data_IF_951561557281
#
_entry.id   IF_951561557281
#
_cell.length_a   1.000
_cell.length_b   1.000
_cell.length_c   1.000
_cell.angle_alpha   90.00
_cell.angle_beta   90.00
_cell.angle_gamma   90.00
#
_symmetry.space_group_name_H-M   'P 1'
#
loop_
_entity.id
_entity.type
_entity.pdbx_description
1 polymer ?
#
# COMPACT_ATOMS: atom_id res chain seq x y z
N UNK A 1 -2.39 4.68 2.99
CA UNK A 1 -1.83 3.52 3.95
C UNK A 1 -0.54 3.41 3.96
N UNK A 2 0.64 3.10 4.95
CA UNK A 2 1.73 2.27 4.59
C UNK A 2 2.11 1.34 3.69
N UNK A 3 2.81 0.63 3.56
CA UNK A 3 3.17 -0.57 3.23
C UNK A 3 3.32 -1.50 3.82
N UNK A 4 2.48 -2.67 3.80
CA UNK A 4 2.39 -3.39 5.82
C UNK A 4 3.72 -4.47 5.46
N UNK A 5 3.48 -5.22 4.34
CA UNK A 5 4.85 -6.38 4.13
C UNK A 5 5.73 -6.50 2.48
N UNK A 6 6.60 -6.58 3.23
CA UNK A 6 7.26 -7.79 2.20
C UNK A 6 8.13 -8.75 1.97
N UNK A 7 6.84 -9.41 0.87
CA UNK A 7 6.78 -10.78 0.92
C UNK A 7 7.85 -11.72 0.21
N UNK A 8 8.60 -11.13 -0.30
CA UNK A 8 9.78 -11.64 -0.81
C UNK A 8 10.61 -11.48 -2.22
N UNK A 9 11.35 -11.81 -2.64
CA UNK A 9 12.47 -11.64 -4.03
C UNK A 9 12.21 -13.39 -4.54
N UNK A 10 12.24 -13.23 -5.82
CA UNK A 10 12.66 -14.63 -6.99
C UNK A 10 14.26 -14.16 -7.87
N UNK A 11 14.44 -13.08 -7.75
CA UNK A 11 15.56 -12.31 -9.07
C UNK A 11 16.94 -12.87 -8.16
N UNK A 12 16.98 -13.44 -6.44
CA UNK A 12 18.58 -13.03 -5.91
C UNK A 12 19.07 -12.14 -5.78
N UNK A 13 18.40 -10.79 -5.69
CA UNK A 13 18.30 -9.36 -6.08
C UNK A 13 18.77 -9.19 -4.47
N UNK A 14 18.50 -9.83 -3.43
CA UNK A 14 18.56 -9.80 -2.15
C UNK A 14 19.86 -8.66 -1.45
N UNK A 15 21.12 -9.29 -1.78
CA UNK A 15 21.99 -8.30 -1.91
C UNK A 15 22.31 -6.99 -2.32
N UNK A 16 21.44 -6.38 -2.99
CA UNK A 16 21.25 -5.00 -3.92
C UNK A 16 20.08 -3.99 -3.26
N UNK A 17 19.62 -5.15 -2.48
CA UNK A 17 18.20 -4.48 -1.82
C UNK A 17 18.43 -3.91 -0.80
N UNK A 18 17.97 -3.06 -0.28
CA UNK A 18 17.73 -1.92 1.08
C UNK A 18 17.72 -2.98 2.07
N UNK A 19 17.68 -2.71 3.32
CA UNK A 19 16.95 -2.98 4.13
C UNK A 19 15.09 -3.63 4.02
N UNK A 20 14.69 -3.81 4.39
CA UNK A 20 12.73 -4.35 4.32
C UNK A 20 12.32 -3.08 5.02
N UNK A 21 13.05 -2.20 5.95
CA UNK A 21 11.73 -1.33 6.34
C UNK A 21 12.18 -0.11 5.69
N UNK A 22 13.82 0.44 5.02
CA UNK A 22 13.81 1.47 4.13
C UNK A 22 13.55 1.07 2.95
N UNK A 23 13.55 0.06 2.51
CA UNK A 23 12.61 -0.97 1.12
C UNK A 23 11.03 -0.27 0.84
N UNK A 24 10.48 -0.29 2.39
CA UNK A 24 8.97 -0.10 2.47
C UNK A 24 8.82 1.33 2.22
N UNK A 25 9.63 2.35 3.28
CA UNK A 25 9.36 3.41 3.34
C UNK A 25 9.93 4.44 1.92
N UNK A 26 10.90 3.70 1.00
CA UNK A 26 11.20 4.14 -0.06
C UNK A 26 10.06 3.75 -1.27
N UNK A 27 9.53 2.79 -1.03
CA UNK A 27 7.78 2.95 -1.94
C UNK A 27 7.00 3.81 -1.46
N UNK A 28 6.61 4.32 0.27
CA UNK A 28 5.89 5.19 0.61
C UNK A 28 5.91 6.45 0.31
N UNK A 29 6.92 6.45 0.08
CA UNK A 29 7.47 7.90 -0.20
C UNK A 29 7.27 8.29 -1.69
N UNK A 30 8.39 7.46 -2.68
CA UNK A 30 7.25 7.17 -3.97
C UNK A 30 6.28 7.07 -4.69
N UNK A 31 4.99 6.53 -3.97
CA UNK A 31 3.40 6.21 -4.20
C UNK A 31 2.96 8.13 -3.63
N UNK A 32 3.74 8.17 -2.77
CA UNK A 32 3.29 9.55 -2.06
C UNK A 32 3.26 10.88 -3.27
N UNK A 33 4.73 11.19 -4.00
CA UNK A 33 5.17 11.36 -4.69
C UNK A 33 4.49 11.63 -5.79
N UNK A 34 4.00 10.56 -6.43
CA UNK A 34 3.51 9.98 -7.50
C UNK A 34 2.27 10.65 -7.95
N UNK A 35 1.30 10.28 -6.50
CA UNK A 35 -0.05 11.16 -6.05
C UNK A 35 0.15 12.51 -6.06
N UNK A 36 1.34 12.98 -5.87
CA UNK A 36 1.00 14.59 -5.51
C UNK A 36 1.58 14.85 -6.95
N UNK A 37 2.27 14.60 -7.92
CA UNK A 37 2.44 15.58 -8.79
C UNK A 37 1.24 15.03 -9.76
N UNK A 38 0.73 14.41 -9.33
CA UNK A 38 -0.45 14.21 -10.50
C UNK A 38 -1.93 15.06 -9.54
N UNK A 39 -1.58 16.00 -8.82
CA UNK A 39 -2.51 17.01 -8.04
C UNK A 39 -3.64 16.46 -6.99
N UNK A 40 -3.04 15.19 -6.17
CA UNK A 40 -3.89 14.43 -5.62
C UNK A 40 -3.68 14.68 -3.85
N UNK A 41 -3.12 15.74 -4.23
CA UNK A 41 -2.13 15.97 -2.85
C UNK A 41 -3.20 16.60 -1.62
N UNK A 42 -4.20 17.03 -1.83
CA UNK A 42 -5.15 17.34 -1.34
C UNK A 42 -6.20 16.87 -1.01
N UNK A 43 -6.45 15.78 -2.09
CA UNK A 43 -7.35 14.90 -1.66
C UNK A 43 -7.29 13.47 -0.97
N UNK A 44 -6.10 12.96 -0.97
CA UNK A 44 -5.76 12.14 0.21
C UNK A 44 -4.66 12.56 1.32
N UNK A 45 -5.28 11.81 2.53
CA UNK A 45 -4.07 11.64 4.10
C UNK A 45 -3.41 10.90 3.51
N UNK A 46 -1.93 11.15 3.66
CA UNK A 46 -0.46 10.32 3.30
C UNK A 46 -0.31 9.28 4.93
N UNK A 47 0.78 8.66 4.24
CA UNK A 47 0.94 8.39 6.06
C UNK A 47 1.80 8.89 6.69
N UNK A 48 2.51 9.94 6.56
CA UNK A 48 3.27 10.71 7.63
C UNK A 48 2.17 11.69 8.08
N UNK A 49 0.68 11.73 7.76
CA UNK A 49 0.04 12.35 8.49
C UNK A 49 -0.70 11.48 9.43
N UNK A 50 -1.17 10.36 9.21
CA UNK A 50 -1.84 9.38 10.00
C UNK A 50 -0.75 9.04 10.71
N UNK A 51 0.50 9.20 11.11
CA UNK A 51 1.83 9.07 11.62
C UNK A 51 1.61 10.27 12.69
N UNK A 52 1.79 11.21 12.28
CA UNK A 52 1.60 12.24 13.18
C UNK A 52 0.12 12.53 14.31
N UNK A 53 -0.73 12.24 13.42
CA UNK A 53 -2.38 12.01 14.14
C UNK A 53 -2.32 11.12 15.25
N UNK A 54 -1.54 10.11 14.65
CA UNK A 54 -1.49 8.88 15.87
C UNK A 54 -0.27 8.99 17.24
N UNK A 55 0.58 9.94 17.05
CA UNK A 55 1.65 10.15 17.90
C UNK A 55 0.93 11.48 18.35
N UNK A 56 0.08 12.41 17.73
CA UNK A 56 -0.35 13.61 18.71
C UNK A 56 -1.54 12.46 19.91
N UNK A 57 -2.15 11.22 19.57
CA UNK A 57 -3.44 10.74 20.42
C UNK A 57 -3.42 9.49 20.32
N UNK A 58 -1.70 8.67 21.02
CA UNK A 58 -1.41 7.29 21.34
C UNK A 58 -2.71 6.59 21.51
N UNK A 59 -3.06 6.94 22.72
CA UNK A 59 -4.00 6.29 23.19
C UNK A 59 -5.97 6.06 22.79
N UNK A 60 -5.93 6.60 22.03
CA UNK A 60 -7.26 6.57 20.96
C UNK A 60 -7.47 6.49 19.26
N UNK A 61 -6.23 6.92 18.70
CA UNK A 61 -5.68 6.83 17.38
C UNK A 61 -5.11 5.38 17.34
N UNK A 62 -5.21 4.75 15.97
CA UNK A 62 -5.22 3.80 15.65
C UNK A 62 -3.38 3.83 14.75
N UNK A 63 -2.02 3.35 15.06
CA UNK A 63 -1.18 3.29 15.03
C UNK A 63 -1.18 2.13 13.51
N UNK A 64 -0.98 2.82 12.26
CA UNK A 64 -0.74 3.11 11.02
C UNK A 64 0.09 1.72 10.74
N UNK A 65 1.21 1.38 11.38
CA UNK A 65 1.59 0.30 11.03
C UNK A 65 1.29 -0.84 11.49
N UNK A 66 0.39 -0.91 12.29
CA UNK A 66 0.52 -2.12 13.57
C UNK A 66 -1.25 -2.76 13.08
N UNK A 67 -1.70 -2.66 12.24
CA UNK A 67 -2.95 -2.75 11.59
C UNK A 67 -3.12 -4.55 11.05
N UNK A 68 -4.48 -4.67 11.39
CA UNK A 68 -4.44 -6.32 10.95
C UNK A 68 -4.85 -6.73 9.61
N UNK A 69 -4.08 -6.28 8.71
CA UNK A 69 -3.54 -6.42 7.42
C UNK A 69 -3.93 -7.78 6.93
N UNK A 70 -3.43 -9.14 7.58
CA UNK A 70 -2.86 -10.07 7.56
C UNK A 70 -4.29 -10.76 6.37
N UNK A 71 -5.48 -10.19 6.71
CA UNK A 71 -6.86 -10.95 5.60
C UNK A 71 -6.57 -10.61 4.07
N UNK A 72 -6.05 -9.27 4.11
CA UNK A 72 -6.40 -8.64 2.60
C UNK A 72 -5.22 -9.72 2.16
N UNK A 73 -3.57 -10.52 2.60
CA UNK A 73 -2.95 -11.12 2.13
C UNK A 73 -3.55 -12.63 1.14
N UNK A 74 -4.75 -12.54 1.84
CA UNK A 74 -5.50 -13.87 1.32
C UNK A 74 -5.65 -13.67 -0.48
N UNK A 75 -5.10 -14.50 -1.22
CA UNK A 75 -5.37 -14.68 -2.96
C UNK A 75 -6.68 -14.59 -3.27
N UNK A 76 -7.53 -15.36 -2.09
CA UNK A 76 -9.22 -15.80 -2.70
C UNK A 76 -9.96 -14.44 -1.95
N UNK A 77 -9.32 -13.35 -1.59
CA UNK A 77 -10.11 -12.09 -0.93
C UNK A 77 -10.94 -11.75 -2.54
N UNK A 78 -12.08 -11.29 -2.34
CA UNK A 78 -12.73 -10.46 -3.57
C UNK A 78 -13.68 -9.15 -2.93
N UNK A 79 -13.41 -8.49 -3.69
CA UNK A 79 -14.61 -7.34 -3.83
C UNK A 79 -16.13 -7.51 -3.27
N UNK A 80 -16.46 -6.58 -2.18
CA UNK A 80 -17.39 -6.86 -1.51
C UNK A 80 -17.66 -7.79 -0.15
N UNK A 81 -16.10 -8.68 -0.14
CA UNK A 81 -16.32 -9.22 1.46
C UNK A 81 -16.17 -8.19 2.51
N UNK A 82 -16.78 -8.61 3.29
CA UNK A 82 -16.72 -7.96 4.86
C UNK A 82 -15.84 -8.05 5.73
N UNK A 83 -14.95 -7.06 6.22
CA UNK A 83 -13.70 -6.90 7.23
C UNK A 83 -14.73 -7.63 8.24
N UNK A 84 -13.55 -8.57 9.09
CA UNK A 84 -13.73 -8.90 10.30
C UNK A 84 -12.73 -7.65 11.25
N UNK A 85 -13.15 -8.35 12.78
CA UNK A 85 -11.89 -7.53 13.10
C UNK A 85 -10.64 -7.94 13.48
N UNK A 86 -9.68 -7.67 14.40
CA UNK A 86 -9.75 -6.23 14.35
C UNK A 86 -9.71 -5.50 13.14
N UNK A 87 -9.18 -5.08 12.08
CA UNK A 87 -9.32 -4.37 10.83
C UNK A 87 -10.53 -3.33 10.72
N UNK A 88 -11.69 -4.07 10.82
CA UNK A 88 -12.69 -3.35 10.47
C UNK A 88 -13.36 -2.46 11.88
N UNK A 89 -12.79 -2.34 13.01
CA UNK A 89 -12.75 -1.54 14.38
C UNK A 89 -11.89 -0.45 14.03
N UNK A 90 -10.65 -1.25 13.73
CA UNK A 90 -9.27 -0.13 13.48
C UNK A 90 -9.18 1.09 12.25
N UNK A 91 -9.99 0.27 11.06
CA UNK A 91 -10.79 0.89 9.70
C UNK A 91 -12.13 1.98 10.36
N UNK A 92 -13.16 2.14 11.08
CA UNK A 92 -13.54 2.75 11.52
C UNK A 92 -13.33 4.28 13.02
N UNK A 93 -12.50 3.76 13.28
CA UNK A 93 -11.38 4.20 14.43
C UNK A 93 -10.52 5.48 13.64
N UNK A 94 -9.78 4.94 12.44
CA UNK A 94 -9.30 5.77 12.11
C UNK A 94 -9.48 6.84 10.92
N UNK A 95 -11.14 6.45 9.98
CA UNK A 95 -11.71 7.13 8.99
C UNK A 95 -12.47 8.13 10.40
N UNK A 96 -12.82 7.74 11.29
CA UNK A 96 -14.00 8.65 12.23
C UNK A 96 -12.82 9.78 12.65
N UNK A 97 -11.60 9.26 12.71
CA UNK A 97 -10.67 10.65 13.09
C UNK A 97 -9.82 11.77 12.48
N UNK A 98 -9.92 11.20 10.71
CA UNK A 98 -9.76 11.26 9.88
C UNK A 98 -10.62 12.11 8.81
N UNK A 99 -11.88 12.25 8.70
CA UNK A 99 -13.21 12.64 8.31
C UNK A 99 -13.06 12.15 6.92
N UNK A 100 -12.42 10.63 6.89
CA UNK A 100 -11.92 9.76 5.54
C UNK A 100 -13.07 8.90 5.15
N UNK A 101 -13.48 8.72 3.42
CA UNK A 101 -14.53 7.82 3.35
C UNK A 101 -13.74 6.46 2.87
N UNK A 102 -13.07 6.39 2.20
CA UNK A 102 -12.25 5.14 2.01
C UNK A 102 -10.96 5.38 2.21
N UNK A 103 -10.29 3.67 2.65
CA UNK A 103 -8.91 3.86 2.71
C UNK A 103 -8.56 2.76 1.94
N UNK A 104 -7.22 3.54 1.08
CA UNK A 104 -6.44 2.46 0.64
C UNK A 104 -5.03 2.21 0.95
N UNK A 105 -4.85 0.56 1.06
CA UNK A 105 -4.19 -0.13 1.83
C UNK A 105 -3.25 -0.85 0.78
N UNK A 106 -1.62 -0.49 0.80
CA UNK A 106 -0.63 -1.15 0.28
C UNK A 106 -0.52 -2.51 1.40
N UNK A 107 -0.81 -3.47 0.48
CA UNK A 107 -1.18 -5.21 1.29
C UNK A 107 0.51 -5.46 1.38
N UNK A 108 1.11 -5.88 0.27
CA UNK A 108 2.03 -6.29 0.05
C UNK A 108 3.01 -5.92 -1.23
N UNK A 109 4.35 -5.80 -0.85
CA UNK A 109 5.12 -5.85 -1.88
C UNK A 109 5.87 -7.46 -2.43
N UNK A 110 6.16 -7.87 -4.08
CA UNK A 110 6.38 -8.29 -3.91
C UNK A 110 7.79 -8.11 -4.87
N UNK A 111 8.67 -9.29 -5.26
CA UNK A 111 9.95 -8.89 -6.54
C UNK A 111 9.67 -10.20 -7.39
N UNK A 112 9.28 -10.29 -8.57
CA UNK A 112 8.74 -11.82 -9.15
C UNK A 112 9.37 -11.60 -10.34
N UNK A 113 9.85 -12.59 -11.22
CA UNK A 113 10.25 -12.77 -12.65
C UNK A 113 9.01 -13.00 -13.18
N UNK A 114 8.63 -11.79 -14.52
CA UNK A 114 8.01 -11.81 -15.57
C UNK A 114 8.31 -13.53 -16.17
N UNK A 115 7.20 -13.64 -17.20
CA UNK A 115 7.35 -14.63 -18.35
C UNK A 115 8.51 -14.47 -18.91
N UNK A 116 9.45 -13.26 -19.43
CA UNK A 116 10.88 -13.34 -19.67
C UNK A 116 12.00 -12.97 -19.25
N UNK A 117 11.83 -13.40 -17.96
CA UNK A 117 12.56 -13.71 -16.85
C UNK A 117 13.33 -12.57 -16.07
N UNK A 118 12.71 -11.80 -16.78
CA UNK A 118 13.25 -9.85 -16.40
C UNK A 118 12.51 -9.66 -14.73
N UNK A 119 12.81 -9.16 -14.07
CA UNK A 119 12.74 -8.58 -12.75
C UNK A 119 11.35 -7.68 -12.87
N UNK A 120 10.32 -8.23 -11.93
CA UNK A 120 9.00 -7.03 -11.85
C UNK A 120 8.40 -7.22 -10.36
N UNK A 121 8.18 -6.03 -9.75
CA UNK A 121 7.77 -5.35 -8.81
C UNK A 121 6.51 -5.43 -8.60
N UNK A 122 5.75 -6.22 -7.96
CA UNK A 122 4.14 -6.36 -7.85
C UNK A 122 3.78 -5.98 -6.53
N UNK A 123 2.92 -4.95 -6.19
CA UNK A 123 2.39 -4.59 -5.05
C UNK A 123 0.28 -5.13 -4.65
N UNK A 124 0.02 -5.93 -3.93
CA UNK A 124 -1.04 -6.17 -3.45
C UNK A 124 -1.82 -4.75 -3.27
N UNK A 125 -2.92 -4.53 -3.84
CA UNK A 125 -3.55 -3.18 -3.20
C UNK A 125 -4.43 -3.60 -2.41
N UNK A 126 -5.34 -2.74 -1.96
CA UNK A 126 -6.96 -2.74 -1.43
C UNK A 126 -7.47 -1.45 -1.50
N UNK A 127 -8.71 -1.29 -1.86
CA UNK A 127 -9.69 -0.10 -1.14
C UNK A 127 -10.87 -0.50 -0.29
N UNK A 128 -10.33 -0.24 0.87
CA UNK A 128 -11.69 -0.49 1.74
C UNK A 128 -12.71 1.19 2.06
N UNK A 129 -13.85 0.24 2.22
CA UNK A 129 -15.30 1.21 3.14
C UNK A 129 -14.72 1.17 4.28
N UNK A 130 -14.05 2.20 5.34
CA UNK A 130 -14.18 2.08 6.25
C UNK A 130 -15.75 1.70 7.16
N UNK A 131 -16.72 2.73 6.54
CA UNK A 131 -17.93 2.49 7.06
C UNK A 131 -18.90 1.23 6.95
N UNK A 132 -18.61 0.99 6.06
CA UNK A 132 -19.27 -0.33 5.22
C UNK A 132 -18.62 -1.69 6.50
N UNK A 133 -17.19 -1.65 6.40
CA UNK A 133 -16.27 -2.32 7.02
C UNK A 133 -16.16 -3.61 5.56
N UNK A 134 -16.19 -3.03 4.36
CA UNK A 134 -16.14 -4.12 3.05
C UNK A 134 -14.99 -3.70 2.43
N UNK A 135 -14.41 -4.82 1.28
CA UNK A 135 -13.30 -4.45 0.60
C UNK A 135 -14.31 -3.56 -0.64
N UNK A 136 -14.04 -2.59 -1.55
CA UNK A 136 -14.82 -1.91 -2.43
C UNK A 136 -13.73 -2.45 -3.72
N UNK A 137 -12.43 -2.62 -4.01
CA UNK A 137 -11.67 -3.52 -4.51
C UNK A 137 -10.16 -3.79 -4.36
N UNK A 138 -9.75 -4.82 -4.92
CA UNK A 138 -8.76 -5.61 -4.67
C UNK A 138 -8.05 -5.99 -5.66
N UNK A 139 -6.59 -5.60 -5.73
CA UNK A 139 -5.91 -5.94 -6.76
C UNK A 139 -4.55 -5.85 -7.25
N UNK A 140 -3.43 -5.98 -7.88
CA UNK A 140 -1.89 -6.45 -7.75
C UNK A 140 -1.72 -5.29 -9.11
N UNK A 141 -0.83 -3.82 -8.59
CA UNK A 141 -0.18 -3.32 -9.32
C UNK A 141 1.29 -3.38 -10.01
N UNK A 142 1.62 -3.24 -11.14
CA UNK A 142 2.76 -4.29 -11.32
C UNK A 142 4.21 -3.25 -11.75
N UNK A 143 5.44 -2.85 -11.74
CA UNK A 143 6.22 -2.02 -12.34
C UNK A 143 6.31 -2.31 -13.88
N UNK A 144 7.06 -2.30 -14.47
CA UNK A 144 7.93 -2.11 -15.96
C UNK A 144 8.94 -3.65 -15.09
N UNK A 145 9.43 -4.39 -15.72
CA UNK A 145 10.85 -4.90 -16.08
C UNK A 145 11.96 -4.65 -15.82
N UNK A 146 13.18 -4.99 -15.13
CA UNK A 146 13.89 -4.12 -14.98
C UNK A 146 15.05 -6.15 -15.05
N UNK A 147 16.06 -5.81 -15.30
CA UNK A 147 17.09 -6.64 -15.34
C UNK A 147 18.29 -6.89 -14.15
N UNK A 148 17.94 -5.60 -13.37
CA UNK A 148 18.38 -5.59 -11.68
C UNK A 148 17.78 -4.61 -11.13
N UNK A 149 17.57 -4.90 -9.89
CA UNK A 149 16.99 -4.01 -8.90
C UNK A 149 17.76 -2.50 -8.51
N UNK A 150 16.88 -1.47 -8.87
CA UNK A 150 16.60 0.07 -8.93
C UNK A 150 16.27 0.69 -8.43
N UNK A 151 16.31 1.78 -7.97
CA UNK A 151 15.31 2.31 -6.97
C UNK A 151 14.11 3.07 -8.63
N UNK A 152 14.48 2.99 -9.24
CA UNK A 152 13.51 3.28 -11.05
C UNK A 152 12.57 2.27 -10.94
N UNK A 153 12.89 0.70 -10.84
CA UNK A 153 11.88 -0.47 -10.16
C UNK A 153 10.89 0.33 -9.72
N UNK A 154 10.80 1.01 -8.20
CA UNK A 154 9.68 1.54 -7.15
C UNK A 154 9.25 2.23 -7.89
N UNK A 155 10.00 3.56 -8.64
CA UNK A 155 9.21 4.87 -9.21
C UNK A 155 8.50 4.39 -10.00
N UNK A 156 8.58 3.70 -10.97
CA UNK A 156 7.97 2.63 -12.35
C UNK A 156 6.63 2.22 -11.55
N UNK A 157 6.82 1.53 -10.46
CA UNK A 157 5.68 1.10 -9.46
C UNK A 157 4.78 2.28 -9.20
N UNK A 158 5.21 3.11 -8.35
CA UNK A 158 4.31 4.14 -7.54
C UNK A 158 3.42 5.07 -9.22
N UNK A 159 4.46 5.04 -10.15
CA UNK A 159 3.82 5.30 -11.48
C UNK A 159 2.18 5.28 -11.89
N UNK A 160 2.52 3.99 -12.13
CA UNK A 160 1.22 2.84 -12.40
C UNK A 160 0.26 2.55 -11.33
N UNK A 161 0.64 2.70 -9.95
CA UNK A 161 -0.30 2.59 -9.20
C UNK A 161 -1.18 3.99 -9.10
N UNK A 162 -0.69 5.44 -9.46
CA UNK A 162 -1.34 6.58 -9.29
C UNK A 162 -1.60 6.66 -10.55
N UNK A 163 -1.45 6.15 -11.75
CA UNK A 163 -2.26 6.43 -12.90
C UNK A 163 -3.41 5.71 -12.81
N UNK A 164 -3.34 4.13 -11.86
CA UNK A 164 -4.54 3.45 -11.54
C UNK A 164 -6.26 4.34 -11.11
N UNK A 165 -5.63 5.40 -10.24
CA UNK A 165 -5.96 6.41 -9.06
C UNK A 165 -6.77 7.34 -10.07
N UNK A 166 -6.21 7.67 -10.65
CA UNK A 166 -6.59 9.07 -12.06
C UNK A 166 -7.25 8.88 -13.03
N UNK A 167 -7.11 7.37 -13.20
CA UNK A 167 -7.85 6.67 -14.30
C UNK A 167 -9.43 7.35 -14.47
N UNK A 168 -9.82 7.98 -15.88
CA UNK A 168 -11.47 8.57 -15.37
C UNK A 168 -12.82 7.01 -15.05
#
# INVERSE_FOLDING_TARGET
MPTHAFAGEAMGWRARMPATRDLLKQLDDSLASALAERGLRTMWIYPADLVRAWRANPTYAVDPYSLGTNVLRNPALESGTRLGDPLATQMRTMIALQEARAVLVPVELRIEKDKTGKGVASMRLALLDGRLSDVRWIGVVRSDTASAFSGALLSSLATHFADLITAP
#
